data_IF_386885514881
#
_entry.id   IF_386885514881
#
_cell.length_a   1.000
_cell.length_b   1.000
_cell.length_c   1.000
_cell.angle_alpha   90.00
_cell.angle_beta   90.00
_cell.angle_gamma   90.00
#
_symmetry.space_group_name_H-M   'P 1'
#
loop_
_entity.id
_entity.type
_entity.pdbx_description
1 polymer ?
#
# COMPACT_ATOMS: atom_id res chain seq x y z
N UNK A 1 1.64 8.19 -10.92
CA UNK A 1 0.87 8.07 -9.28
C UNK A 1 -0.25 9.17 -8.96
N UNK A 2 -1.29 9.04 -9.23
CA UNK A 2 -2.61 9.91 -8.85
C UNK A 2 -2.35 10.33 -7.43
N UNK A 3 -1.57 11.67 -6.90
CA UNK A 3 -1.35 12.36 -5.47
C UNK A 3 -2.98 12.04 -5.21
N UNK A 4 -3.76 11.47 -4.07
CA UNK A 4 -4.70 11.44 -3.54
C UNK A 4 -4.55 12.26 -2.20
N UNK A 5 -5.21 13.50 -2.03
CA UNK A 5 -4.89 14.63 -0.27
C UNK A 5 -5.93 13.40 0.54
N UNK A 6 -6.52 12.52 0.20
CA UNK A 6 -7.30 11.84 1.59
C UNK A 6 -6.05 10.85 2.73
N UNK A 7 -6.40 11.31 3.68
CA UNK A 7 -5.46 10.81 4.63
C UNK A 7 -5.15 9.14 4.88
N UNK A 8 -4.34 8.90 5.03
CA UNK A 8 -3.73 7.62 5.29
C UNK A 8 -4.32 6.91 6.04
N UNK A 9 -5.10 5.28 6.03
CA UNK A 9 -5.79 4.98 7.21
C UNK A 9 -4.84 4.47 7.94
N UNK A 10 -5.52 3.72 9.01
CA UNK A 10 -4.22 2.98 10.40
C UNK A 10 -3.97 1.62 9.62
N UNK A 11 -4.86 1.00 8.69
CA UNK A 11 -4.61 0.17 7.83
C UNK A 11 -3.63 -0.21 7.04
N UNK A 12 -2.96 1.39 6.37
CA UNK A 12 -1.98 1.53 5.20
C UNK A 12 -0.67 1.49 6.19
N UNK A 13 -0.72 2.52 7.81
CA UNK A 13 0.50 2.52 8.66
C UNK A 13 0.72 1.23 9.26
N UNK A 14 -0.18 0.46 9.49
CA UNK A 14 0.03 -1.01 10.28
C UNK A 14 1.47 -2.13 9.28
N UNK A 15 0.69 -1.84 7.76
CA UNK A 15 1.67 -2.72 6.59
C UNK A 15 2.47 -1.82 6.69
N UNK A 16 2.63 -0.81 6.57
CA UNK A 16 3.96 0.00 6.02
C UNK A 16 4.87 -0.27 7.30
N UNK A 17 4.76 -0.21 8.36
CA UNK A 17 5.34 -0.64 9.34
C UNK A 17 6.37 -2.51 9.41
N UNK A 18 4.85 -3.28 9.32
CA UNK A 18 5.35 -4.32 8.94
C UNK A 18 6.44 -4.73 7.98
N UNK A 19 6.12 -3.79 6.98
CA UNK A 19 7.22 -4.40 5.58
C UNK A 19 8.69 -3.18 6.38
N UNK A 20 8.64 -2.60 6.75
CA UNK A 20 9.71 -1.78 7.32
C UNK A 20 10.29 -2.65 8.19
N UNK A 21 9.93 -3.58 9.60
CA UNK A 21 10.14 -4.11 9.99
C UNK A 21 10.59 -4.99 9.95
N UNK A 22 10.39 -5.97 8.71
CA UNK A 22 11.27 -7.25 7.91
C UNK A 22 12.04 -6.37 7.01
N UNK A 23 12.22 -5.05 7.11
CA UNK A 23 13.78 -4.86 6.29
C UNK A 23 14.52 -4.31 7.59
N UNK A 24 14.10 -3.80 8.51
CA UNK A 24 15.03 -3.59 10.05
C UNK A 24 15.86 -5.20 10.00
N UNK A 25 14.95 -5.97 10.44
CA UNK A 25 15.40 -7.63 10.36
C UNK A 25 16.59 -7.56 9.69
N UNK A 26 16.42 -7.46 8.13
CA UNK A 26 16.98 -7.95 7.35
C UNK A 26 18.65 -6.89 7.12
N UNK A 27 18.25 -6.25 7.98
CA UNK A 27 19.92 -5.20 7.76
C UNK A 27 19.64 -4.12 6.67
N UNK A 28 18.48 -4.19 6.03
CA UNK A 28 18.29 -3.78 4.78
C UNK A 28 17.95 -1.94 4.33
N UNK A 29 18.11 -1.47 5.61
CA UNK A 29 17.56 -0.28 5.95
C UNK A 29 18.59 0.12 6.65
N UNK A 30 18.75 1.71 6.19
CA UNK A 30 19.45 2.56 7.30
C UNK A 30 18.44 3.57 8.14
N UNK A 31 19.06 3.53 9.35
CA UNK A 31 18.17 4.30 10.14
C UNK A 31 17.84 6.12 9.73
N UNK A 32 18.92 6.53 8.87
CA UNK A 32 18.49 7.66 8.73
C UNK A 32 17.71 7.94 7.54
N UNK A 33 17.12 6.90 6.79
CA UNK A 33 16.60 6.45 5.47
C UNK A 33 15.05 6.17 6.08
N UNK A 34 15.27 6.06 6.95
CA UNK A 34 13.59 4.93 7.98
C UNK A 34 12.38 6.28 7.56
N UNK A 35 12.04 7.72 8.11
CA UNK A 35 10.95 8.26 7.35
C UNK A 35 11.10 8.83 5.80
N UNK A 36 12.15 8.35 5.15
CA UNK A 36 11.85 8.77 4.13
C UNK A 36 11.29 7.13 3.72
N UNK A 37 11.69 6.29 3.94
CA UNK A 37 11.40 5.08 3.41
C UNK A 37 9.63 4.54 4.41
N UNK A 38 9.37 5.07 5.27
CA UNK A 38 7.99 5.18 5.67
C UNK A 38 6.82 5.97 4.89
N UNK A 39 7.42 7.10 4.43
CA UNK A 39 6.47 7.64 3.69
C UNK A 39 6.00 7.22 2.12
N UNK A 40 6.99 6.48 1.71
CA UNK A 40 7.31 5.64 0.75
C UNK A 40 6.48 4.72 0.82
N UNK A 41 6.65 3.79 1.99
CA UNK A 41 5.30 2.62 2.17
C UNK A 41 4.19 2.71 2.35
N UNK A 42 4.01 4.19 2.86
CA UNK A 42 2.73 4.64 3.07
C UNK A 42 1.90 4.64 1.67
N UNK A 43 2.50 5.09 0.90
CA UNK A 43 2.34 5.35 -0.83
C UNK A 43 2.04 4.10 -1.24
N UNK A 44 2.82 3.33 -1.14
CA UNK A 44 2.51 2.01 -1.79
C UNK A 44 1.25 1.35 -1.28
N UNK A 45 1.36 1.01 0.19
CA UNK A 45 -0.10 0.34 0.50
C UNK A 45 -1.24 1.08 0.32
N UNK A 46 -1.47 2.45 0.00
CA UNK A 46 -2.55 3.29 -0.53
C UNK A 46 -2.61 2.50 -1.79
N UNK A 47 -1.65 2.58 -2.30
CA UNK A 47 -1.60 1.80 -4.16
C UNK A 47 -1.86 0.55 -4.22
N UNK A 48 -1.75 -0.20 -3.41
CA UNK A 48 -2.12 -1.69 -3.65
C UNK A 48 -3.37 -2.11 -3.07
N UNK A 49 -4.16 -1.04 -2.47
CA UNK A 49 -5.37 -0.76 -1.91
C UNK A 49 -6.43 -0.46 -3.36
N UNK A 50 -5.67 0.34 -4.09
CA UNK A 50 -6.65 1.28 -4.87
C UNK A 50 -6.82 -0.20 -6.42
N UNK A 51 -5.43 -0.83 -6.50
CA UNK A 51 -5.70 -1.83 -7.38
C UNK A 51 -6.68 -2.71 -6.94
N UNK A 52 -6.12 -3.06 -5.71
CA UNK A 52 -7.38 -4.20 -5.30
C UNK A 52 -8.76 -3.80 -5.51
N UNK A 53 -9.56 -2.62 -4.99
CA UNK A 53 -10.55 -2.37 -5.28
C UNK A 53 -10.81 -2.03 -6.97
N UNK A 54 -9.59 -1.90 -7.79
CA UNK A 54 -10.22 -1.84 -9.47
C UNK A 54 -10.21 -3.29 -9.93
N UNK A 55 -9.38 -4.51 -9.48
CA UNK A 55 -9.33 -5.75 -9.35
C UNK A 55 -10.71 -6.13 -9.12
N UNK A 56 -11.71 -5.78 -7.32
CA UNK A 56 -12.48 -6.30 -7.53
C UNK A 56 -13.88 -5.79 -8.15
N UNK A 57 -14.00 -4.37 -8.81
CA UNK A 57 -14.75 -4.30 -9.58
C UNK A 57 -14.58 -4.34 -11.16
N UNK A 58 -13.43 -4.78 -11.83
CA UNK A 58 -13.56 -5.50 -12.83
C UNK A 58 -13.58 -7.05 -12.82
N UNK A 59 -13.72 -7.68 -11.58
CA UNK A 59 -14.02 -9.18 -11.53
C UNK A 59 -15.66 -9.24 -11.47
N UNK A 60 -16.54 -8.06 -11.11
CA UNK A 60 -17.82 -7.82 -10.55
C UNK A 60 -18.63 -6.88 -12.16
N UNK A 61 -17.54 -6.65 -13.26
CA UNK A 61 -18.26 -6.40 -14.17
C UNK A 61 -18.43 -7.39 -14.98
N UNK A 62 -17.92 -8.29 -15.04
CA UNK A 62 -17.03 -9.74 -16.19
C UNK A 62 -18.02 -10.61 -15.70
N UNK A 63 -18.82 -10.42 -14.07
CA UNK A 63 -19.76 -11.76 -13.73
C UNK A 63 -21.01 -11.32 -14.15
N UNK A 64 -21.28 -10.07 -14.07
CA UNK A 64 -22.14 -9.46 -14.63
C UNK A 64 -22.64 -9.71 -16.30
N UNK A 65 -21.68 -9.73 -17.24
CA UNK A 65 -21.57 -9.64 -18.54
C UNK A 65 -22.08 -11.24 -19.04
N UNK A 66 -22.03 -12.03 -18.21
CA UNK A 66 -22.61 -13.70 -18.36
C UNK A 66 -23.31 -14.35 -17.74
N UNK A 67 -24.34 -13.23 -17.72
CA UNK A 67 -25.57 -13.73 -17.23
C UNK A 67 -27.12 -12.79 -18.18
#
# INVERSE_FOLDING_TARGET
MKIISTAYSSKHSLRALRRIHKMIIRGTISWVELHKMYRAMLHLERYMERLTIQNRHSSKKASRKSK
#
